data_IF_878325317078
#
_entry.id   IF_878325317078
#
_cell.length_a   1.000
_cell.length_b   1.000
_cell.length_c   1.000
_cell.angle_alpha   90.00
_cell.angle_beta   90.00
_cell.angle_gamma   90.00
#
_symmetry.space_group_name_H-M   'P 1'
#
loop_
_entity.id
_entity.type
_entity.pdbx_description
1 polymer ?
#
# COMPACT_ATOMS: atom_id res chain seq x y z
N UNK A 1 -16.82 21.23 25.68
CA UNK A 1 -15.15 21.00 24.94
C UNK A 1 -15.56 20.11 23.68
N UNK A 2 -14.91 20.78 22.56
CA UNK A 2 -15.15 19.78 21.69
C UNK A 2 -13.79 18.58 21.37
N UNK A 3 -14.42 17.92 21.26
CA UNK A 3 -14.04 16.27 21.02
C UNK A 3 -13.36 16.43 19.10
N UNK A 4 -11.99 17.03 19.36
CA UNK A 4 -11.38 16.98 17.84
C UNK A 4 -11.13 15.51 17.31
N UNK A 5 -12.44 15.49 16.34
CA UNK A 5 -11.16 14.12 15.61
C UNK A 5 -10.26 13.85 15.31
N UNK A 6 -9.29 12.80 15.22
CA UNK A 6 -7.97 13.10 14.77
C UNK A 6 -8.23 12.56 12.92
N UNK A 7 -7.27 14.25 12.75
CA UNK A 7 -7.26 14.33 11.01
C UNK A 7 -6.30 12.59 10.62
N UNK A 8 -7.24 12.31 10.13
CA UNK A 8 -6.47 11.35 8.77
C UNK A 8 -5.66 11.79 8.10
N UNK A 9 -4.33 11.51 7.92
CA UNK A 9 -3.37 12.01 6.81
C UNK A 9 -3.94 10.71 5.81
N UNK A 10 -4.18 11.11 4.32
CA UNK A 10 -3.80 9.96 3.60
C UNK A 10 -2.22 9.70 3.24
N UNK A 11 -1.78 8.26 3.48
CA UNK A 11 -0.76 7.50 3.39
C UNK A 11 -1.11 6.86 1.79
N UNK A 12 -0.60 7.19 0.42
CA UNK A 12 -0.73 6.04 -0.75
C UNK A 12 0.17 5.14 -0.46
N UNK A 13 -0.46 4.05 -0.98
CA UNK A 13 -0.37 2.81 -1.36
C UNK A 13 -0.20 1.41 -0.33
N UNK A 14 -1.03 0.84 -0.29
CA UNK A 14 -0.93 -0.83 0.38
C UNK A 14 -0.91 -1.65 -0.56
N UNK A 15 -0.06 -2.40 -0.39
CA UNK A 15 0.40 -3.59 -1.33
C UNK A 15 -0.21 -5.19 -0.55
N UNK A 16 -0.74 -6.36 -1.61
CA UNK A 16 -1.26 -7.24 -1.38
C UNK A 16 -0.17 -8.55 -2.02
N UNK A 17 -0.01 -9.80 -1.52
CA UNK A 17 1.21 -10.45 -1.77
C UNK A 17 0.66 -11.93 -2.18
N UNK A 18 0.04 -12.75 -3.20
CA UNK A 18 -0.10 -13.97 -3.21
C UNK A 18 1.06 -14.70 -3.61
N UNK A 19 1.98 -15.74 -3.48
CA UNK A 19 2.74 -16.42 -4.39
C UNK A 19 2.32 -17.55 -4.43
N UNK A 20 1.71 -17.48 -5.48
CA UNK A 20 1.77 -18.55 -6.66
C UNK A 20 2.43 -18.66 -8.26
N UNK A 21 2.96 -19.46 -8.56
CA UNK A 21 3.65 -19.63 -10.24
C UNK A 21 2.33 -19.19 -11.18
N UNK A 22 1.84 -18.48 -10.91
CA UNK A 22 0.88 -17.71 -11.54
C UNK A 22 1.07 -16.23 -11.09
N UNK A 23 0.80 -15.38 -12.81
CA UNK A 23 0.45 -14.44 -12.44
C UNK A 23 0.25 -13.36 -11.21
N UNK A 24 1.40 -12.60 -10.96
CA UNK A 24 1.53 -11.34 -9.86
C UNK A 24 0.81 -10.50 -10.04
N UNK A 25 -0.42 -10.28 -9.32
CA UNK A 25 -1.25 -8.88 -9.53
C UNK A 25 -1.32 -8.29 -8.09
N UNK A 26 -0.38 -6.61 -8.23
CA UNK A 26 -0.46 -5.55 -7.54
C UNK A 26 -1.43 -4.84 -7.97
N UNK A 27 -2.37 -4.52 -6.12
CA UNK A 27 -3.69 -3.64 -6.37
C UNK A 27 -3.01 -2.48 -5.56
N UNK A 28 -2.99 -1.41 -5.42
CA UNK A 28 -2.58 -0.13 -5.04
C UNK A 28 -4.04 0.18 -4.29
N UNK A 29 -4.33 1.09 -3.34
CA UNK A 29 -5.51 1.69 -2.63
C UNK A 29 -5.39 2.75 -2.32
N UNK A 30 -5.62 3.61 -2.25
CA UNK A 30 -5.90 5.05 -1.14
C UNK A 30 -6.20 4.18 0.49
N UNK A 31 -5.37 4.31 1.08
CA UNK A 31 -4.92 4.03 2.58
C UNK A 31 -5.42 5.09 3.80
N UNK A 32 -6.55 5.49 4.97
CA UNK A 32 -6.35 6.43 5.74
C UNK A 32 -5.82 5.63 6.67
N UNK A 33 -4.86 6.14 7.46
CA UNK A 33 -4.55 5.17 8.80
C UNK A 33 -4.83 6.79 10.11
N UNK A 34 -5.02 6.32 11.36
CA UNK A 34 -4.64 7.14 12.45
C UNK A 34 -3.67 7.74 12.25
N UNK A 35 -3.63 9.39 12.92
CA UNK A 35 -2.26 9.75 13.46
C UNK A 35 -1.49 8.78 14.00
N UNK A 36 0.27 8.71 13.93
CA UNK A 36 1.08 7.94 14.16
C UNK A 36 0.96 6.42 14.09
N UNK A 37 -0.41 5.91 13.21
CA UNK A 37 -0.61 4.71 13.39
C UNK A 37 0.92 3.85 12.54
N UNK A 38 1.17 2.99 12.93
CA UNK A 38 2.24 2.32 12.09
C UNK A 38 3.41 2.84 12.02
N UNK A 39 3.83 4.17 12.32
CA UNK A 39 5.48 5.07 12.57
C UNK A 39 6.41 4.25 12.97
N UNK A 40 7.01 4.50 12.06
CA UNK A 40 8.69 3.43 12.15
C UNK A 40 8.02 2.23 12.56
N UNK A 41 7.50 1.63 12.02
CA UNK A 41 7.19 0.08 11.41
C UNK A 41 7.41 -0.24 9.87
N UNK A 42 8.16 -1.12 9.75
CA UNK A 42 8.94 -1.64 8.34
C UNK A 42 7.43 -2.84 7.77
N UNK A 43 6.64 -3.37 8.24
CA UNK A 43 5.65 -4.22 8.09
C UNK A 43 4.60 -3.96 9.04
N UNK A 44 3.30 -4.57 8.67
CA UNK A 44 1.78 -4.26 9.03
C UNK A 44 1.16 -6.01 8.81
N UNK A 45 1.48 -6.79 10.32
CA UNK A 45 0.90 -7.70 10.02
C UNK A 45 -1.03 -8.01 10.50
N UNK A 46 -1.52 -8.61 9.48
CA UNK A 46 -3.37 -8.66 9.68
C UNK A 46 -3.34 -10.10 9.10
N UNK A 47 -5.15 -10.15 9.46
CA UNK A 47 -5.54 -11.30 9.08
C UNK A 47 -6.63 -11.20 7.75
N UNK A 48 -6.91 -12.14 6.54
CA UNK A 48 -8.22 -12.25 5.97
C UNK A 48 -9.06 -12.67 6.47
N UNK A 49 -10.26 -12.08 6.07
CA UNK A 49 -11.83 -12.56 6.42
C UNK A 49 -11.67 -14.07 6.72
N UNK A 50 -10.93 -14.72 6.07
CA UNK A 50 -11.09 -16.18 6.57
C UNK A 50 -10.00 -16.83 7.08
N UNK A 51 -9.28 -15.66 8.07
CA UNK A 51 -8.12 -16.10 8.77
C UNK A 51 -6.69 -16.37 8.21
N UNK A 52 -6.19 -16.40 7.40
CA UNK A 52 -4.98 -16.40 6.89
C UNK A 52 -4.15 -15.31 7.23
N UNK A 53 -3.10 -15.10 7.33
CA UNK A 53 -1.94 -14.69 7.87
C UNK A 53 -1.33 -13.46 6.60
N UNK A 54 -1.47 -12.57 6.78
CA UNK A 54 -1.15 -11.67 5.73
C UNK A 54 0.35 -10.48 6.30
N UNK A 55 0.76 -10.05 5.43
CA UNK A 55 2.07 -8.89 5.81
C UNK A 55 1.95 -7.99 4.50
N UNK A 56 1.72 -6.28 4.60
CA UNK A 56 1.75 -5.82 4.02
C UNK A 56 3.31 -4.84 4.77
N UNK A 57 3.61 -4.17 3.51
CA UNK A 57 5.13 -3.41 3.85
C UNK A 57 4.76 -2.24 2.63
N UNK A 58 5.58 -1.32 3.35
CA UNK A 58 6.00 0.07 2.33
C UNK A 58 7.06 -0.91 1.34
N UNK A 59 7.23 0.19 0.32
CA UNK A 59 8.08 0.43 -1.18
C UNK A 59 7.89 1.25 -1.16
N UNK A 60 9.40 1.59 -1.95
CA UNK A 60 9.28 3.29 -2.36
C UNK A 60 8.93 3.09 -4.34
N UNK A 61 7.80 4.22 -4.47
CA UNK A 61 7.80 4.05 -5.71
C UNK A 61 8.68 3.82 -6.99
N UNK A 62 9.93 3.85 -6.78
CA UNK A 62 10.64 3.69 -7.41
C UNK A 62 11.28 2.25 -7.63
N UNK A 63 10.72 1.45 -6.44
CA UNK A 63 11.18 0.19 -6.75
C UNK A 63 10.08 -0.45 -7.30
N UNK A 64 9.11 0.00 -7.70
CA UNK A 64 7.89 -0.60 -8.54
C UNK A 64 7.54 -0.71 -9.89
N UNK A 65 7.24 -1.01 -10.84
CA UNK A 65 7.18 -1.04 -12.30
C UNK A 65 8.53 -1.06 -13.01
N UNK A 66 9.54 -1.99 -12.52
CA UNK A 66 10.40 -2.36 -13.13
C UNK A 66 11.26 -3.06 -14.33
N UNK A 67 11.91 -2.93 -15.51
CA UNK A 67 12.09 -3.46 -16.83
C UNK A 67 12.27 -4.97 -16.26
N UNK A 68 11.17 -5.99 -16.79
CA UNK A 68 11.05 -7.32 -16.61
C UNK A 68 10.84 -7.40 -14.65
N UNK A 69 9.93 -6.89 -13.97
CA UNK A 69 9.11 -6.60 -12.75
C UNK A 69 8.28 -6.71 -13.09
N UNK A 70 7.32 -7.16 -11.77
CA UNK A 70 5.78 -7.07 -11.96
C UNK A 70 5.30 -5.83 -12.52
N UNK A 71 4.43 -5.47 -13.25
CA UNK A 71 4.06 -4.32 -14.28
C UNK A 71 2.58 -3.80 -13.09
N UNK A 72 2.97 -2.09 -13.13
CA UNK A 72 1.49 -1.59 -12.36
C UNK A 72 0.13 -1.50 -13.24
N UNK A 73 -1.03 -1.81 -12.64
CA UNK A 73 -2.10 -1.66 -13.18
C UNK A 73 -3.05 -0.61 -12.49
N UNK A 74 -3.68 -0.11 -13.32
CA UNK A 74 -3.44 0.39 -14.48
C UNK A 74 -2.35 1.05 -15.37
N UNK A 75 -2.06 0.48 -16.44
CA UNK A 75 -0.72 1.51 -17.17
C UNK A 75 -0.94 2.75 -16.68
N UNK A 76 0.11 3.77 -16.14
CA UNK A 76 0.38 4.85 -15.85
C UNK A 76 0.38 5.33 -14.36
N UNK A 77 -0.24 3.88 -13.55
CA UNK A 77 -0.38 4.12 -12.34
C UNK A 77 0.86 5.02 -11.64
N UNK A 78 2.23 4.29 -11.82
CA UNK A 78 3.14 4.87 -11.52
C UNK A 78 3.07 6.50 -11.40
N UNK A 79 2.88 6.97 -12.59
CA UNK A 79 3.31 8.20 -12.61
C UNK A 79 2.02 9.05 -12.08
N UNK A 80 0.70 8.28 -12.06
CA UNK A 80 -0.26 8.85 -11.00
C UNK A 80 -0.20 9.01 -9.57
N UNK A 81 0.31 8.14 -9.15
CA UNK A 81 1.61 8.19 -8.06
C UNK A 81 2.32 9.45 -7.23
N UNK A 82 3.25 9.29 -8.10
CA UNK A 82 3.78 10.13 -8.27
C UNK A 82 4.24 11.57 -8.47
N UNK A 83 2.72 12.53 -9.23
CA UNK A 83 1.76 13.34 -9.23
C UNK A 83 1.15 13.47 -7.77
N UNK A 84 0.97 13.01 -6.80
CA UNK A 84 0.22 12.97 -5.70
C UNK A 84 0.74 13.48 -4.84
N UNK A 85 2.26 12.64 -4.49
CA UNK A 85 3.19 12.87 -3.54
C UNK A 85 3.95 14.23 -3.60
N UNK A 86 3.41 14.93 -4.25
CA UNK A 86 4.19 16.63 -4.95
C UNK A 86 3.65 17.43 -4.20
#
# INVERSE_FOLDING_TARGET
PASASPKSHPCDVALFHQRCRCTEIIAVFDVSFSEGAFEGRDSIEFREAHGGACIARWFDLDDLDLDGGAELYPSGLKNHLLRKGS
#
